data_IF_350052728576
#
_entry.id   IF_350052728576
#
_cell.length_a   1.000
_cell.length_b   1.000
_cell.length_c   1.000
_cell.angle_alpha   90.00
_cell.angle_beta   90.00
_cell.angle_gamma   90.00
#
_symmetry.space_group_name_H-M   'P 1'
#
loop_
_entity.id
_entity.type
_entity.pdbx_description
1 polymer ?
#
# COMPACT_ATOMS: atom_id res chain seq x y z
N UNK A 1 20.61 24.05 9.04
CA UNK A 1 20.11 24.21 8.09
C UNK A 1 19.68 22.82 7.00
N UNK A 2 21.48 22.30 6.81
CA UNK A 2 21.44 21.05 6.12
C UNK A 2 20.61 19.84 7.00
N UNK A 3 20.28 20.09 7.65
CA UNK A 3 19.74 18.70 8.31
C UNK A 3 17.96 18.75 8.92
N UNK A 4 17.26 19.95 8.18
CA UNK A 4 15.90 19.73 8.49
C UNK A 4 15.16 19.23 7.39
N UNK A 5 16.48 19.79 6.23
CA UNK A 5 16.13 19.09 4.78
C UNK A 5 15.90 17.50 4.79
N UNK A 6 16.94 17.01 5.11
CA UNK A 6 16.76 15.75 5.53
C UNK A 6 15.98 15.07 6.27
N UNK A 7 15.16 15.40 7.78
CA UNK A 7 13.85 15.34 7.86
C UNK A 7 12.71 14.85 7.24
N UNK A 8 12.45 16.04 6.36
CA UNK A 8 11.05 15.99 5.54
C UNK A 8 11.56 14.80 4.01
N UNK A 9 12.83 14.62 3.62
CA UNK A 9 12.61 13.63 2.84
C UNK A 9 12.93 12.16 3.67
N UNK A 10 13.16 11.87 5.05
CA UNK A 10 13.13 10.75 5.75
C UNK A 10 11.92 10.51 6.06
N UNK A 11 10.83 11.37 6.51
CA UNK A 11 9.36 11.18 6.80
C UNK A 11 8.76 10.58 5.44
N UNK A 12 9.01 10.84 4.46
CA UNK A 12 8.02 10.46 3.14
C UNK A 12 8.85 9.23 2.49
N UNK A 13 10.03 8.59 2.98
CA UNK A 13 11.05 7.41 2.55
C UNK A 13 10.87 6.28 4.12
N UNK A 14 9.86 6.56 4.98
CA UNK A 14 10.46 5.38 6.05
C UNK A 14 9.07 4.81 5.54
N UNK A 15 7.83 4.72 5.24
CA UNK A 15 6.88 4.05 4.83
C UNK A 15 7.22 2.48 4.09
N UNK A 16 8.79 2.36 3.45
CA UNK A 16 9.06 1.21 2.89
C UNK A 16 10.50 0.79 3.08
N UNK A 17 10.97 1.03 4.24
CA UNK A 17 12.24 0.63 4.83
C UNK A 17 12.18 -0.18 6.11
N UNK A 18 11.75 -1.35 5.96
CA UNK A 18 12.71 -2.69 6.54
C UNK A 18 13.76 -2.96 6.16
N UNK A 19 15.20 -2.75 6.63
CA UNK A 19 16.58 -3.37 6.16
C UNK A 19 16.91 -4.44 7.44
N UNK A 20 16.78 -5.53 6.69
CA UNK A 20 17.67 -6.42 7.60
C UNK A 20 19.00 -6.33 6.84
N UNK A 21 20.52 -5.64 8.01
CA UNK A 21 21.63 -5.32 7.17
C UNK A 21 22.28 -6.50 7.42
N UNK A 22 22.90 -6.90 6.48
CA UNK A 22 23.80 -7.60 6.25
C UNK A 22 25.22 -7.34 7.08
N UNK A 23 25.98 -7.79 7.79
CA UNK A 23 27.23 -7.32 8.81
C UNK A 23 28.01 -7.60 7.28
N UNK A 24 28.84 -6.65 6.71
CA UNK A 24 29.98 -7.18 6.18
C UNK A 24 30.76 -5.36 5.04
N UNK A 25 29.69 -4.39 5.09
CA UNK A 25 30.29 -3.63 4.86
C UNK A 25 30.18 -2.28 5.45
N UNK A 26 31.64 -1.68 5.77
CA UNK A 26 31.83 -0.20 6.28
C UNK A 26 30.99 1.34 5.95
N UNK A 27 29.54 0.63 6.03
CA UNK A 27 28.94 2.30 6.08
C UNK A 27 29.37 3.88 6.86
N UNK A 28 30.17 4.14 6.33
CA UNK A 28 30.03 5.09 6.97
C UNK A 28 29.21 6.07 8.23
N UNK A 29 28.98 5.36 9.22
CA UNK A 29 27.79 5.91 10.10
C UNK A 29 27.85 7.39 9.90
N UNK A 30 26.44 8.28 9.54
CA UNK A 30 26.03 9.05 9.97
C UNK A 30 25.67 9.12 11.42
N UNK A 31 25.88 9.57 12.62
CA UNK A 31 25.91 9.63 13.57
C UNK A 31 24.17 10.50 14.07
N UNK A 32 23.19 9.68 13.73
CA UNK A 32 22.26 10.22 13.95
C UNK A 32 22.05 10.26 15.84
N UNK A 33 22.59 11.30 15.89
CA UNK A 33 22.38 11.37 17.70
C UNK A 33 21.41 10.98 18.31
N UNK A 34 21.27 10.42 18.79
CA UNK A 34 20.56 9.53 20.27
C UNK A 34 20.23 10.85 21.68
N UNK A 35 21.09 11.77 21.41
CA UNK A 35 20.48 12.45 22.04
C UNK A 35 19.26 12.97 22.31
N UNK A 36 18.35 13.00 23.53
CA UNK A 36 16.69 13.45 23.75
C UNK A 36 17.24 15.07 23.48
N UNK A 37 16.01 15.18 22.14
CA UNK A 37 15.63 16.44 21.68
C UNK A 37 15.93 17.38 22.66
N UNK A 38 17.17 18.57 22.14
CA UNK A 38 17.32 19.22 23.45
C UNK A 38 16.33 20.29 23.95
N UNK A 39 15.80 20.39 25.19
CA UNK A 39 14.88 20.68 26.19
C UNK A 39 14.18 21.62 25.69
N UNK A 40 13.16 21.83 24.87
CA UNK A 40 12.60 22.74 24.36
C UNK A 40 12.52 23.94 24.97
N UNK A 41 13.42 25.15 25.38
CA UNK A 41 13.59 26.38 25.63
C UNK A 41 12.99 27.03 24.87
N UNK A 42 11.62 27.55 24.73
CA UNK A 42 10.98 28.17 23.59
C UNK A 42 11.03 30.07 24.65
N UNK A 43 11.85 30.63 23.83
CA UNK A 43 11.86 31.88 24.17
C UNK A 43 10.62 32.77 23.39
N UNK A 44 9.67 31.97 22.36
CA UNK A 44 9.10 32.71 21.90
C UNK A 44 7.55 31.80 21.77
N UNK A 45 6.44 32.74 22.02
CA UNK A 45 5.22 32.17 22.49
C UNK A 45 4.22 31.43 21.30
N UNK A 46 3.49 30.38 21.12
CA UNK A 46 3.82 29.37 19.93
C UNK A 46 2.59 30.21 19.16
N UNK A 47 2.01 31.12 19.30
CA UNK A 47 1.28 32.00 18.41
C UNK A 47 2.26 32.79 17.21
N UNK A 48 3.27 33.31 17.82
CA UNK A 48 4.49 33.70 17.61
C UNK A 48 4.87 32.95 16.47
N UNK A 49 5.43 32.09 17.02
CA UNK A 49 6.34 30.76 16.03
C UNK A 49 5.33 30.75 14.92
N UNK A 50 4.17 30.10 15.23
CA UNK A 50 2.77 30.24 13.57
C UNK A 50 2.88 31.26 13.29
N UNK A 51 3.04 32.27 13.62
CA UNK A 51 2.85 33.34 12.51
C UNK A 51 4.58 33.62 11.97
N UNK A 52 5.47 33.37 12.64
CA UNK A 52 6.61 33.91 11.92
C UNK A 52 6.83 33.04 10.79
N UNK A 53 6.56 31.31 11.17
CA UNK A 53 6.73 29.98 10.14
C UNK A 53 5.62 29.80 9.11
N UNK A 54 4.35 30.06 9.55
CA UNK A 54 3.40 29.77 8.60
C UNK A 54 3.70 29.94 7.11
N UNK A 55 4.13 30.05 6.17
CA UNK A 55 4.84 30.03 5.24
C UNK A 55 5.75 28.14 4.81
N UNK A 56 6.10 27.85 6.11
CA UNK A 56 6.63 26.29 5.78
C UNK A 56 5.57 25.79 5.36
N UNK A 57 4.21 25.80 5.79
CA UNK A 57 3.30 24.25 5.30
C UNK A 57 2.75 24.68 3.98
N UNK A 58 2.77 25.46 3.42
CA UNK A 58 2.85 25.42 1.85
C UNK A 58 3.91 24.93 0.66
N UNK A 59 3.56 24.24 -0.15
CA UNK A 59 4.65 23.94 -1.12
C UNK A 59 5.54 24.59 -1.95
N UNK A 60 4.86 25.85 -2.06
CA UNK A 60 5.25 26.85 -3.21
C UNK A 60 6.72 27.81 -2.19
N UNK A 61 7.00 27.98 -0.89
CA UNK A 61 7.77 28.47 -0.12
C UNK A 61 9.00 27.32 -0.30
N UNK A 62 8.85 26.23 -0.40
CA UNK A 62 10.37 25.12 -0.67
C UNK A 62 10.35 25.05 -1.98
N UNK A 63 9.52 25.16 -3.06
CA UNK A 63 9.60 24.99 -4.40
C UNK A 63 10.59 26.40 -4.79
N UNK A 64 9.97 27.84 -3.59
CA UNK A 64 11.01 28.95 -4.58
C UNK A 64 12.79 28.95 -3.90
N UNK A 65 12.90 27.82 -2.78
CA UNK A 65 14.71 27.62 -2.79
C UNK A 65 14.66 26.63 -3.56
N UNK A 66 14.67 26.32 -4.63
CA UNK A 66 14.76 25.06 -5.36
C UNK A 66 15.93 26.03 -6.84
N UNK A 67 16.73 25.89 -7.68
CA UNK A 67 17.59 25.93 -8.39
C UNK A 67 16.90 25.81 -9.75
N UNK A 68 16.29 24.46 -9.84
CA UNK A 68 15.71 24.01 -11.11
C UNK A 68 14.35 22.73 -10.55
N UNK A 69 13.24 23.67 -9.67
CA UNK A 69 12.32 22.63 -9.79
C UNK A 69 11.52 21.52 -10.55
N UNK A 70 11.78 22.49 -11.70
CA UNK A 70 11.39 21.52 -12.57
C UNK A 70 11.99 20.88 -13.75
N UNK A 71 13.66 20.52 -13.64
CA UNK A 71 14.17 19.26 -13.94
C UNK A 71 13.50 18.08 -13.85
N UNK A 72 13.38 17.25 -14.73
CA UNK A 72 13.01 15.98 -14.70
C UNK A 72 14.27 15.10 -14.38
N UNK A 73 13.66 14.32 -13.03
CA UNK A 73 15.40 13.59 -12.00
C UNK A 73 15.25 12.66 -13.42
N UNK A 74 14.11 11.96 -13.52
CA UNK A 74 14.18 10.55 -14.44
C UNK A 74 13.04 10.94 -15.59
N UNK A 75 13.50 9.95 -16.69
CA UNK A 75 12.11 9.82 -17.69
C UNK A 75 12.37 8.26 -17.70
N UNK A 76 11.02 8.34 -18.98
CA UNK A 76 10.05 7.08 -18.58
C UNK A 76 11.24 5.91 -18.56
N UNK A 77 12.38 5.63 -19.32
CA UNK A 77 13.12 4.80 -19.62
C UNK A 77 14.00 4.60 -18.24
N UNK A 78 14.58 5.56 -17.77
CA UNK A 78 15.23 5.22 -16.21
C UNK A 78 14.68 5.08 -14.96
N UNK A 79 12.59 5.48 -15.17
CA UNK A 79 12.20 5.05 -13.84
C UNK A 79 11.97 3.70 -14.34
N UNK A 80 11.83 2.88 -15.18
CA UNK A 80 11.67 1.51 -15.81
C UNK A 80 12.51 0.99 -15.20
N UNK A 81 13.68 0.85 -15.73
CA UNK A 81 15.37 0.70 -15.66
C UNK A 81 15.30 0.84 -13.52
N UNK A 82 14.82 1.75 -13.40
CA UNK A 82 14.88 1.89 -11.55
C UNK A 82 13.89 0.67 -10.86
N UNK A 83 12.33 0.61 -11.46
CA UNK A 83 11.75 -0.26 -11.20
C UNK A 83 11.85 -1.89 -11.04
N UNK A 84 12.60 -2.00 -11.95
CA UNK A 84 12.76 -3.40 -12.39
C UNK A 84 14.44 -3.85 -11.68
N UNK A 85 15.15 -2.89 -11.18
CA UNK A 85 15.85 -3.00 -10.60
C UNK A 85 16.16 -3.45 -8.66
N UNK A 86 14.67 -2.59 -8.59
CA UNK A 86 14.12 -1.99 -7.59
C UNK A 86 13.17 -3.63 -7.18
N UNK A 87 12.34 -4.68 -7.88
CA UNK A 87 12.08 -5.52 -8.05
C UNK A 87 12.82 -6.99 -8.21
N UNK A 88 13.75 -6.71 -8.87
CA UNK A 88 14.96 -8.12 -8.77
C UNK A 88 15.48 -8.06 -7.47
N UNK A 89 16.44 -6.74 -6.87
CA UNK A 89 17.07 -6.54 -5.73
C UNK A 89 16.17 -7.03 -4.74
N UNK A 90 15.07 -6.36 -4.29
CA UNK A 90 14.85 -6.38 -2.93
C UNK A 90 13.78 -7.24 -2.68
N UNK A 91 13.68 -8.35 -4.03
CA UNK A 91 11.82 -9.39 -4.08
C UNK A 91 10.85 -9.04 -3.33
N UNK A 92 10.58 -7.53 -3.47
CA UNK A 92 9.55 -7.33 -2.28
C UNK A 92 8.56 -6.75 -3.21
N UNK A 93 8.86 -6.51 -4.58
CA UNK A 93 8.04 -6.05 -5.45
C UNK A 93 7.76 -7.08 -6.55
N UNK A 94 6.33 -7.24 -7.14
CA UNK A 94 5.98 -8.19 -7.58
C UNK A 94 5.03 -7.96 -8.86
N UNK A 95 5.65 -7.75 -9.89
CA UNK A 95 4.77 -6.83 -10.84
C UNK A 95 3.67 -7.86 -11.68
N UNK A 96 2.30 -7.46 -11.71
CA UNK A 96 1.12 -8.14 -12.18
C UNK A 96 1.68 -9.40 -13.10
N UNK A 97 2.50 -8.40 -14.57
CA UNK A 97 2.77 -9.49 -15.38
C UNK A 97 3.61 -10.67 -14.82
N UNK A 98 4.37 -10.59 -13.14
CA UNK A 98 4.82 -11.48 -13.03
C UNK A 98 4.36 -12.64 -12.03
N UNK A 99 3.14 -12.77 -11.86
CA UNK A 99 2.29 -13.18 -11.21
C UNK A 99 2.38 -14.64 -12.10
N UNK A 100 3.18 -15.98 -12.03
CA UNK A 100 2.99 -17.11 -12.14
C UNK A 100 1.65 -18.00 -12.32
N UNK A 101 1.25 -18.94 -13.38
CA UNK A 101 0.26 -19.60 -13.65
C UNK A 101 0.34 -20.69 -12.13
N UNK A 102 1.17 -21.23 -12.08
CA UNK A 102 0.97 -21.51 -10.63
C UNK A 102 2.50 -21.82 -9.48
N UNK A 103 2.66 -22.21 -8.50
CA UNK A 103 3.37 -21.65 -6.88
C UNK A 103 3.47 -23.23 -6.61
N UNK A 104 4.62 -22.96 -6.64
CA UNK A 104 5.08 -24.62 -5.41
C UNK A 104 4.11 -24.42 -3.88
N UNK A 105 3.82 -25.64 -3.65
CA UNK A 105 3.41 -25.53 -2.05
C UNK A 105 3.92 -25.42 -1.12
N UNK A 106 5.42 -26.02 -1.16
CA UNK A 106 5.98 -25.73 0.05
C UNK A 106 6.56 -24.19 -0.03
N UNK A 107 6.84 -23.18 -1.09
CA UNK A 107 6.97 -22.04 -1.12
C UNK A 107 5.28 -20.94 -0.17
N UNK A 108 4.26 -21.66 -0.49
CA UNK A 108 3.36 -21.19 0.19
C UNK A 108 3.26 -21.31 2.18
N UNK A 109 3.55 -22.86 1.82
CA UNK A 109 3.79 -23.11 3.30
C UNK A 109 4.51 -22.50 4.17
N UNK A 110 5.49 -22.46 3.29
CA UNK A 110 6.58 -21.34 3.93
C UNK A 110 6.21 -19.90 4.42
N UNK A 111 5.25 -19.05 3.18
CA UNK A 111 4.82 -17.82 3.82
C UNK A 111 3.79 -17.93 4.71
N UNK A 112 3.01 -18.85 4.32
CA UNK A 112 2.45 -18.90 5.88
C UNK A 112 2.49 -19.21 7.08
N UNK A 113 3.84 -20.13 7.26
CA UNK A 113 4.46 -20.34 8.57
C UNK A 113 5.02 -19.09 8.97
N UNK A 114 5.92 -18.20 7.97
CA UNK A 114 6.88 -17.25 8.52
C UNK A 114 5.87 -15.88 8.89
N UNK A 115 4.15 -15.99 8.70
CA UNK A 115 3.46 -14.71 8.90
C UNK A 115 2.85 -15.29 9.91
N UNK A 116 2.67 -16.54 10.44
CA UNK A 116 1.96 -17.25 11.71
C UNK A 116 3.57 -16.95 12.59
N UNK A 117 4.25 -17.47 12.77
CA UNK A 117 5.65 -17.17 13.43
C UNK A 117 5.33 -15.43 13.83
N UNK A 118 5.51 -14.95 13.27
CA UNK A 118 5.58 -13.23 13.06
C UNK A 118 4.66 -12.99 14.32
N UNK A 119 3.33 -13.39 14.07
CA UNK A 119 2.08 -13.05 15.17
C UNK A 119 2.50 -13.85 16.04
N UNK A 120 3.21 -14.85 16.67
CA UNK A 120 3.23 -15.65 17.59
C UNK A 120 4.23 -14.90 18.52
N UNK A 121 5.71 -14.13 17.99
CA UNK A 121 6.42 -13.38 17.99
C UNK A 121 5.93 -12.11 18.33
N UNK A 122 4.91 -11.11 18.14
CA UNK A 122 4.74 -9.86 18.15
C UNK A 122 3.78 -9.64 18.79
N UNK A 123 2.17 -10.52 18.63
CA UNK A 123 1.29 -10.46 18.94
C UNK A 123 0.88 -11.13 20.21
N UNK A 124 0.64 -10.43 21.74
CA UNK A 124 -0.15 -10.98 22.79
C UNK A 124 -1.13 -10.92 23.04
N UNK A 125 -1.62 -9.75 22.69
CA UNK A 125 -3.11 -9.80 23.60
C UNK A 125 -4.11 -9.42 22.49
N UNK A 126 -5.85 -9.54 22.66
CA UNK A 126 -6.47 -8.86 21.86
C UNK A 126 -6.79 -7.17 21.75
N UNK A 127 -7.43 -6.98 21.04
CA UNK A 127 -8.43 -5.55 20.97
C UNK A 127 -8.92 -5.30 22.74
N UNK A 128 -9.73 -6.03 23.18
CA UNK A 128 -9.99 -5.55 24.56
C UNK A 128 -8.81 -5.69 25.97
N UNK A 129 -7.75 -6.17 25.06
CA UNK A 129 -6.58 -5.88 26.15
C UNK A 129 -6.14 -7.36 26.70
N UNK A 130 -7.05 -8.53 26.70
CA UNK A 130 -6.80 -9.93 27.02
C UNK A 130 -5.83 -10.20 26.31
N UNK A 131 -4.84 -11.46 27.03
CA UNK A 131 -4.17 -12.70 26.93
C UNK A 131 -4.56 -13.02 25.65
N UNK A 132 -4.23 -13.57 24.72
CA UNK A 132 -3.99 -14.57 23.39
C UNK A 132 -4.07 -15.95 24.28
N UNK A 133 -5.18 -16.29 23.78
CA UNK A 133 -5.75 -17.74 24.86
C UNK A 133 -5.11 -18.77 23.55
N UNK A 134 -4.25 -20.07 23.74
CA UNK A 134 -4.14 -21.05 23.70
C UNK A 134 -5.32 -21.61 22.42
N UNK A 135 -6.38 -21.27 22.54
CA UNK A 135 -7.70 -21.40 21.98
C UNK A 135 -7.54 -20.64 20.80
N UNK A 136 -7.50 -19.24 20.84
CA UNK A 136 -7.80 -18.37 20.14
C UNK A 136 -6.44 -18.53 18.88
N UNK A 137 -5.39 -19.01 19.38
CA UNK A 137 -3.81 -19.30 18.65
C UNK A 137 -4.37 -20.67 17.74
N UNK A 138 -4.83 -21.48 18.17
CA UNK A 138 -5.15 -23.01 17.75
C UNK A 138 -6.30 -22.55 16.36
N UNK A 139 -7.41 -21.79 16.71
CA UNK A 139 -8.23 -21.30 15.57
C UNK A 139 -7.65 -20.50 15.06
N UNK A 140 -6.84 -19.64 14.85
CA UNK A 140 -6.04 -18.62 13.60
C UNK A 140 -5.32 -19.95 12.66
N UNK A 141 -4.65 -20.40 13.54
CA UNK A 141 -3.66 -21.66 12.41
C UNK A 141 -4.67 -22.80 12.09
N UNK A 142 -5.41 -22.99 12.65
CA UNK A 142 -7.12 -24.16 12.12
C UNK A 142 -7.55 -22.97 10.84
N UNK A 143 -7.94 -21.97 11.03
CA UNK A 143 -8.81 -21.55 9.97
C UNK A 143 -7.81 -21.20 8.72
N UNK A 144 -6.62 -20.59 8.91
CA UNK A 144 -5.16 -20.58 7.96
C UNK A 144 -5.16 -21.94 6.96
N UNK A 145 -5.39 -22.91 7.15
CA UNK A 145 -5.76 -24.24 6.28
C UNK A 145 -4.70 -25.17 5.83
N UNK A 146 -3.44 -24.62 6.34
CA UNK A 146 -2.26 -24.78 6.10
C UNK A 146 -1.88 -26.19 5.34
N UNK A 147 -2.13 -26.97 6.26
CA UNK A 147 -1.97 -28.55 5.97
C UNK A 147 -2.81 -29.08 4.66
N UNK A 148 -3.83 -28.18 4.00
CA UNK A 148 -4.83 -28.48 2.81
C UNK A 148 -3.80 -27.78 1.36
N UNK A 149 -2.50 -27.12 1.99
CA UNK A 149 -2.02 -26.68 0.86
C UNK A 149 -1.34 -27.72 -0.34
N UNK A 150 -2.00 -27.64 -1.30
CA UNK A 150 -1.46 -29.10 -2.48
C UNK A 150 0.47 -28.43 -2.83
N UNK A 151 0.45 -29.48 -3.18
CA UNK A 151 2.17 -30.15 -3.40
C UNK A 151 2.07 -28.20 -4.61
N UNK A 152 1.42 -28.23 -5.57
CA UNK A 152 1.07 -27.60 -6.62
C UNK A 152 0.07 -26.64 -6.75
N UNK A 153 -0.07 -25.36 -6.77
CA UNK A 153 -1.01 -24.53 -6.39
C UNK A 153 -1.30 -24.09 -8.09
N UNK A 154 -2.27 -24.08 -9.06
CA UNK A 154 -2.96 -23.75 -9.76
C UNK A 154 -3.51 -21.87 -9.63
N UNK A 155 -2.63 -20.67 -9.59
CA UNK A 155 -3.24 -19.68 -9.57
C UNK A 155 -4.11 -18.95 -9.99
N UNK A 156 -5.24 -18.89 -9.23
CA UNK A 156 -6.49 -18.03 -9.28
C UNK A 156 -6.29 -16.35 -9.09
N UNK A 157 -6.65 -15.83 -10.18
CA UNK A 157 -6.50 -14.31 -10.16
C UNK A 157 -7.69 -13.51 -9.80
N UNK A 158 -7.31 -12.03 -9.04
CA UNK A 158 -8.29 -11.17 -8.90
C UNK A 158 -8.05 -9.61 -9.06
N UNK A 159 -9.27 -8.97 -9.07
CA UNK A 159 -9.34 -7.31 -8.64
C UNK A 159 -9.71 -7.20 -7.13
N UNK A 160 -9.37 -6.20 -6.30
CA UNK A 160 -9.79 -5.58 -5.41
C UNK A 160 -10.63 -4.58 -5.39
N UNK A 161 -11.79 -5.06 -5.36
CA UNK A 161 -13.32 -4.60 -5.64
C UNK A 161 -13.51 -3.02 -4.21
N UNK A 162 -12.70 -3.05 -3.43
CA UNK A 162 -13.23 -2.53 -2.03
C UNK A 162 -11.48 -2.06 -1.40
N UNK A 163 -12.09 -1.10 -0.64
CA UNK A 163 -10.72 -0.70 0.21
C UNK A 163 -10.14 -2.38 1.40
N UNK A 164 -9.74 -2.75 1.33
CA UNK A 164 -8.76 -4.08 1.74
C UNK A 164 -7.71 -4.02 2.43
N UNK A 165 -8.44 -4.53 3.66
CA UNK A 165 -7.03 -4.95 4.53
C UNK A 165 -6.60 -6.40 4.35
N UNK A 166 -4.93 -6.47 4.30
CA UNK A 166 -4.10 -7.32 3.67
C UNK A 166 -3.92 -7.39 4.97
N UNK A 167 -4.08 -8.77 5.55
CA UNK A 167 -3.94 -9.44 7.31
C UNK A 167 -2.87 -10.37 6.92
N UNK A 168 -1.93 -10.43 8.49
CA UNK A 168 -1.13 -11.60 8.28
C UNK A 168 -1.68 -12.86 8.73
N UNK A 169 -2.72 -12.61 9.72
CA UNK A 169 -3.85 -14.31 9.68
C UNK A 169 -5.20 -13.86 9.20
N UNK A 170 -6.12 -14.89 9.08
CA UNK A 170 -7.34 -14.66 8.23
C UNK A 170 -8.48 -14.39 9.81
N UNK A 171 -8.44 -13.55 9.68
CA UNK A 171 -9.30 -12.45 10.80
C UNK A 171 -9.20 -11.63 10.61
N UNK A 172 -10.62 -10.11 11.08
CA UNK A 172 -10.33 -9.08 11.56
C UNK A 172 -10.49 -8.58 12.54
N UNK A 173 -10.00 -9.84 13.77
CA UNK A 173 -9.63 -8.98 15.08
C UNK A 173 -8.12 -8.22 14.90
N UNK A 174 -8.22 -7.85 15.50
CA UNK A 174 -6.60 -6.81 16.28
C UNK A 174 -5.69 -7.29 17.32
N UNK A 175 -4.93 -7.66 16.97
CA UNK A 175 -3.65 -8.44 17.86
C UNK A 175 -2.93 -7.72 17.89
N UNK A 176 -2.69 -6.74 19.49
CA UNK A 176 -1.51 -6.08 19.86
C UNK A 176 -0.72 -6.61 20.53
N UNK A 177 -0.02 -6.19 20.54
CA UNK A 177 1.71 -6.32 20.84
C UNK A 177 1.40 -5.94 22.74
N UNK A 178 0.77 -4.82 23.13
CA UNK A 178 0.34 -4.45 24.33
C UNK A 178 -1.16 -4.17 25.02
N UNK A 179 -1.60 -4.72 25.88
CA UNK A 179 -3.14 -4.58 26.31
C UNK A 179 -3.81 -2.89 25.70
N UNK A 180 -3.03 -1.90 25.72
CA UNK A 180 -3.29 -0.85 25.37
C UNK A 180 -2.61 0.10 24.43
N UNK A 181 -2.16 -1.00 22.99
CA UNK A 181 -1.73 -0.27 22.09
C UNK A 181 -2.54 -0.68 20.64
N UNK A 182 -4.06 0.30 21.08
CA UNK A 182 -4.99 -0.12 20.06
C UNK A 182 -4.30 0.32 18.56
N UNK A 183 -3.49 1.16 18.42
CA UNK A 183 -2.71 1.91 16.89
C UNK A 183 -1.57 1.51 16.27
N UNK A 184 -1.54 0.30 16.67
CA UNK A 184 -0.63 -0.50 16.63
C UNK A 184 -1.59 -1.87 16.11
N UNK A 185 -2.23 -2.43 15.29
CA UNK A 185 -2.83 -3.59 15.20
C UNK A 185 -1.68 -4.81 14.19
N UNK A 186 -1.38 -5.66 15.16
CA UNK A 186 0.21 -6.24 14.75
C UNK A 186 -0.35 -7.31 13.79
N UNK A 187 -1.83 -7.51 13.48
CA UNK A 187 -2.38 -8.55 12.10
C UNK A 187 -2.50 -7.28 10.91
N UNK A 188 -2.21 -6.58 11.04
CA UNK A 188 -2.43 -5.27 9.66
C UNK A 188 -1.11 -5.68 9.15
N UNK A 189 -1.16 -5.83 8.19
CA UNK A 189 0.15 -6.47 6.98
C UNK A 189 0.55 -4.75 5.94
N UNK A 190 -0.70 -4.40 5.14
CA UNK A 190 -1.13 -3.98 4.24
C UNK A 190 -2.31 -3.49 3.53
N UNK A 191 -2.73 -2.45 3.36
CA UNK A 191 -4.01 -1.88 2.78
C UNK A 191 -3.81 -1.75 1.88
N UNK A 192 -4.92 -2.44 0.27
CA UNK A 192 -5.15 -2.51 -0.85
C UNK A 192 -5.75 -1.61 -1.44
N UNK A 193 -6.01 -1.12 -2.16
CA UNK A 193 -6.99 -0.02 -3.26
C UNK A 193 -7.26 -0.68 -4.30
N UNK A 194 -8.57 -0.16 -4.25
CA UNK A 194 -9.84 -0.50 -5.33
C UNK A 194 -8.92 -0.76 -6.90
N UNK A 195 -8.87 -2.09 -7.41
CA UNK A 195 -8.09 -2.51 -8.64
C UNK A 195 -6.70 -2.57 -8.69
N UNK A 196 -6.08 -3.16 -7.08
CA UNK A 196 -5.04 -3.95 -7.21
C UNK A 196 -5.17 -5.35 -7.69
N UNK A 197 -4.60 -5.51 -8.32
CA UNK A 197 -4.27 -7.07 -8.94
C UNK A 197 -3.72 -8.02 -7.82
N UNK A 198 -4.59 -9.34 -7.99
CA UNK A 198 -4.21 -10.43 -6.99
C UNK A 198 -3.96 -11.65 -7.68
N UNK A 199 -2.51 -12.68 -7.08
CA UNK A 199 -2.54 -13.69 -7.39
C UNK A 199 -3.10 -14.20 -6.04
N UNK A 200 -4.47 -15.27 -5.92
CA UNK A 200 -4.74 -16.43 -4.82
C UNK A 200 -4.50 -17.26 -5.31
N UNK A 201 -3.58 -18.18 -3.75
CA UNK A 201 -2.67 -18.83 -3.89
C UNK A 201 -3.49 -19.84 -2.66
N UNK A 202 -4.14 -19.62 -1.77
CA UNK A 202 -4.79 -20.47 -0.79
C UNK A 202 -6.33 -20.04 -0.30
N UNK A 203 -7.26 -20.78 0.53
CA UNK A 203 -8.09 -20.42 1.34
C UNK A 203 -8.12 -20.81 2.37
N UNK A 204 -9.37 -20.24 3.08
CA UNK A 204 -8.61 -20.09 4.36
C UNK A 204 -10.08 -21.69 4.43
N UNK A 205 -10.34 -22.04 5.73
CA UNK A 205 -11.39 -23.47 6.15
C UNK A 205 -12.73 -22.94 6.11
N UNK A 206 -12.89 -21.59 6.88
CA UNK A 206 -14.27 -20.79 6.42
C UNK A 206 -14.19 -20.29 5.20
N UNK A 207 -14.11 -20.57 4.17
CA UNK A 207 -14.02 -20.10 2.97
C UNK A 207 -14.16 -18.79 2.27
N UNK A 208 -13.96 -18.02 3.46
CA UNK A 208 -14.10 -16.06 4.08
C UNK A 208 -12.71 -15.48 3.80
N UNK A 209 -12.03 -16.22 3.15
CA UNK A 209 -10.38 -15.38 3.21
C UNK A 209 -9.99 -16.42 2.32
N UNK A 210 -8.99 -15.52 1.42
CA UNK A 210 -7.79 -16.17 0.30
C UNK A 210 -6.30 -15.10 0.99
N UNK A 211 -5.66 -16.32 0.72
CA UNK A 211 -4.13 -15.76 0.84
C UNK A 211 -3.82 -15.68 -0.55
N UNK A 212 -3.29 -13.84 -0.77
CA UNK A 212 -2.66 -13.46 -1.94
C UNK A 212 -1.42 -13.04 -1.84
N UNK A 213 -0.77 -13.17 -3.23
CA UNK A 213 0.29 -12.40 -3.78
C UNK A 213 -0.36 -11.06 -4.13
N UNK A 214 0.46 -10.00 -3.38
CA UNK A 214 -0.13 -8.64 -4.04
C UNK A 214 1.26 -8.46 -4.56
N UNK A 215 1.10 -7.12 -5.63
CA UNK A 215 2.67 -6.14 -6.16
C UNK A 215 3.32 -5.94 -4.75
N UNK A 216 3.22 -5.38 -3.80
CA UNK A 216 3.86 -4.83 -2.84
C UNK A 216 3.92 -5.96 -1.58
N UNK A 217 3.23 -7.50 -1.40
CA UNK A 217 3.09 -7.78 -0.26
C UNK A 217 2.34 -8.93 -0.78
N UNK A 218 2.70 -10.22 0.68
CA UNK A 218 2.03 -11.76 0.85
C UNK A 218 0.66 -11.46 1.68
N UNK A 219 -0.33 -12.02 2.21
CA UNK A 219 -0.99 -12.04 3.02
C UNK A 219 -2.72 -12.70 2.72
N UNK A 220 -3.40 -12.34 3.99
CA UNK A 220 -4.68 -12.66 3.96
C UNK A 220 -5.74 -11.27 3.84
N UNK A 221 -6.47 -11.87 2.92
CA UNK A 221 -7.45 -10.92 2.07
C UNK A 221 -9.06 -11.24 2.38
N UNK A 222 -9.80 -10.67 2.39
CA UNK A 222 -11.24 -11.19 2.60
C UNK A 222 -11.95 -11.35 1.68
N UNK A 223 -12.51 -12.62 1.04
CA UNK A 223 -13.51 -13.26 0.02
C UNK A 223 -14.34 -12.21 -0.56
N UNK A 224 -15.18 -10.77 0.29
CA UNK A 224 -15.90 -10.50 -0.20
C UNK A 224 -15.11 -9.07 -0.95
N UNK A 225 -14.04 -9.00 0.10
CA UNK A 225 -13.16 -7.16 -0.93
C UNK A 225 -12.42 -7.51 -2.45
N UNK A 226 -12.88 -8.84 -2.86
CA UNK A 226 -12.35 -9.61 -4.40
C UNK A 226 -12.60 -9.51 -5.60
N UNK A 227 -12.98 -9.85 -6.91
CA UNK A 227 -13.29 -10.44 -7.98
C UNK A 227 -12.72 -11.02 -8.44
N UNK A 228 -13.25 -12.60 -8.24
CA UNK A 228 -12.23 -13.47 -9.27
C UNK A 228 -12.17 -13.34 -11.09
N UNK A 229 -10.89 -13.44 -11.45
CA UNK A 229 -10.85 -13.34 -12.66
C UNK A 229 -10.18 -13.74 -13.43
N UNK A 230 -10.09 -13.68 -14.90
CA UNK A 230 -8.63 -14.65 -15.95
C UNK A 230 -7.29 -14.04 -15.33
N UNK A 231 -6.48 -14.14 -15.54
CA UNK A 231 -5.30 -13.71 -15.95
C UNK A 231 -5.36 -12.42 -17.09
N UNK A 232 -5.74 -13.04 -18.27
CA UNK A 232 -5.55 -11.73 -19.17
C UNK A 232 -6.75 -10.57 -18.92
N UNK A 233 -7.71 -10.92 -18.00
CA UNK A 233 -8.49 -9.84 -17.67
C UNK A 233 -7.97 -8.96 -16.43
N UNK A 234 -7.53 -9.16 -15.61
CA UNK A 234 -6.50 -8.59 -14.60
C UNK A 234 -5.68 -7.76 -14.90
N UNK A 235 -4.83 -8.58 -15.89
CA UNK A 235 -3.86 -7.75 -17.09
C UNK A 235 -4.05 -6.56 -17.44
N UNK A 236 -5.47 -6.76 -18.25
CA UNK A 236 -6.14 -5.62 -19.28
C UNK A 236 -6.24 -4.47 -18.50
N UNK A 237 -6.57 -4.69 -17.18
CA UNK A 237 -7.05 -3.87 -16.28
C UNK A 237 -5.96 -3.40 -15.56
N UNK A 238 -5.12 -3.63 -15.32
CA UNK A 238 -3.81 -3.05 -14.21
C UNK A 238 -2.71 -2.57 -15.06
N UNK A 239 -2.35 -3.22 -16.43
CA UNK A 239 -1.81 -2.25 -17.70
C UNK A 239 -2.32 -1.31 -19.07
N UNK A 240 -3.54 -1.33 -18.55
CA UNK A 240 -4.57 -0.51 -19.35
C UNK A 240 -3.60 0.72 -20.06
N UNK A 241 -3.17 0.77 -21.35
CA UNK A 241 -2.53 1.74 -21.87
C UNK A 241 -3.17 3.45 -21.82
N UNK A 242 -3.84 3.41 -21.87
CA UNK A 242 -4.86 4.90 -22.18
C UNK A 242 -5.23 4.65 -19.81
N UNK A 243 -4.80 5.61 -19.30
CA UNK A 243 -4.91 5.46 -18.02
C UNK A 243 -5.28 6.84 -16.91
N UNK A 244 -5.71 7.10 -16.24
CA UNK A 244 -5.04 7.91 -14.92
C UNK A 244 -4.44 7.66 -13.65
N UNK A 245 -4.14 8.58 -13.16
CA UNK A 245 -3.51 8.21 -11.82
C UNK A 245 -4.39 9.15 -11.02
N UNK A 246 -4.63 8.74 -9.50
CA UNK A 246 -5.12 9.62 -8.51
C UNK A 246 -3.91 10.57 -7.87
N UNK A 247 -4.34 11.38 -7.97
CA UNK A 247 -3.31 12.54 -7.29
C UNK A 247 -4.03 13.01 -6.03
N UNK A 248 -4.60 12.92 -5.43
CA UNK A 248 -5.20 13.62 -4.24
C UNK A 248 -4.97 12.55 -3.01
N UNK A 249 -5.02 12.62 -1.40
CA UNK A 249 -5.36 12.13 -1.06
C UNK A 249 -6.02 10.92 -0.61
N UNK A 250 -7.37 10.99 -1.34
CA UNK A 250 -9.16 10.65 -1.16
C UNK A 250 -9.73 11.48 -2.30
N UNK A 251 -9.11 10.08 -3.29
CA UNK A 251 -10.37 10.73 -4.92
C UNK A 251 -11.59 10.14 -4.88
N UNK A 252 -13.02 10.60 -4.97
CA UNK A 252 -14.07 10.32 -4.72
C UNK A 252 -14.44 9.86 -6.29
N UNK A 253 -15.33 8.54 -6.20
CA UNK A 253 -15.47 7.35 -6.98
C UNK A 253 -17.19 7.68 -6.78
N UNK A 254 -17.77 7.82 -8.26
CA UNK A 254 -19.23 8.22 -8.07
C UNK A 254 -19.68 6.81 -9.29
N UNK A 255 -21.09 6.61 -9.32
CA UNK A 255 -21.73 5.47 -10.44
C UNK A 255 -23.19 5.82 -9.98
N UNK A 256 -24.04 6.64 -11.55
CA UNK A 256 -25.21 6.99 -11.40
C UNK A 256 -25.02 8.19 -10.20
N UNK A 257 -24.21 8.77 -10.46
CA UNK A 257 -24.48 9.97 -9.40
C UNK A 257 -24.15 9.65 -8.40
N UNK A 258 -24.62 8.98 -7.59
CA UNK A 258 -23.97 8.38 -6.42
C UNK A 258 -22.95 7.92 -6.18
N UNK A 259 -22.34 8.59 -4.55
CA UNK A 259 -21.16 8.48 -3.94
C UNK A 259 -21.02 6.62 -3.71
N UNK A 260 -20.18 6.39 -4.49
CA UNK A 260 -19.53 4.79 -4.49
C UNK A 260 -18.57 4.21 -2.91
N UNK A 261 -17.45 4.89 -3.43
CA UNK A 261 -16.29 5.37 -2.62
C UNK A 261 -15.15 6.15 -3.17
N UNK A 262 -14.38 6.30 -2.65
CA UNK A 262 -13.00 6.72 -2.60
C UNK A 262 -11.52 6.13 -2.95
N UNK A 263 -10.40 6.12 -4.08
CA UNK A 263 -9.50 5.83 -3.90
C UNK A 263 -8.39 6.50 -4.00
N UNK A 264 -7.39 6.06 -2.92
CA UNK A 264 -6.16 6.51 -2.49
C UNK A 264 -5.07 7.74 -3.52
N UNK A 265 -4.68 8.49 -3.53
CA UNK A 265 -3.52 9.00 -4.04
C UNK A 265 -2.70 7.62 -4.66
N UNK A 266 -2.13 7.87 -6.01
CA UNK A 266 -1.56 6.98 -7.06
C UNK A 266 -1.81 5.76 -7.59
N UNK A 267 -3.27 5.43 -6.99
CA UNK A 267 -4.53 4.28 -7.86
C UNK A 267 -4.03 4.64 -9.20
N UNK A 268 -4.03 3.21 -10.23
CA UNK A 268 -4.09 3.99 -11.38
C UNK A 268 -5.23 2.79 -12.06
N UNK A 269 -5.95 3.83 -12.37
CA UNK A 269 -7.47 3.16 -13.11
C UNK A 269 -7.45 3.48 -14.88
N UNK A 270 -8.33 2.71 -15.71
CA UNK A 270 -8.25 2.63 -17.56
C UNK A 270 -9.37 3.77 -17.07
N UNK A 271 -8.83 4.48 -18.15
CA UNK A 271 -9.43 6.10 -18.72
C UNK A 271 -10.12 5.64 -20.01
N UNK A 272 -11.98 6.04 -19.80
CA UNK A 272 -12.72 5.67 -20.63
C UNK A 272 -13.51 6.93 -21.97
N UNK A 273 -13.15 8.47 -20.86
CA UNK A 273 -13.57 9.31 -21.78
C UNK A 273 -13.24 10.59 -20.23
N UNK A 274 -13.58 11.54 -21.40
CA UNK A 274 -13.89 12.89 -20.27
C UNK A 274 -15.48 13.45 -20.52
N UNK A 275 -15.96 13.73 -18.95
CA UNK A 275 -17.01 14.43 -19.05
C UNK A 275 -17.60 15.63 -18.41
N UNK A 276 -16.99 17.10 -18.72
CA UNK A 276 -16.85 18.19 -18.42
C UNK A 276 -16.09 18.03 -17.23
N UNK A 277 -16.33 18.59 -16.24
CA UNK A 277 -15.36 18.58 -15.00
C UNK A 277 -15.02 16.99 -13.78
N UNK A 278 -15.42 16.05 -14.79
CA UNK A 278 -15.14 15.02 -14.98
C UNK A 278 -14.71 14.00 -15.75
N UNK A 279 -13.93 12.70 -15.30
CA UNK A 279 -13.58 11.84 -16.11
C UNK A 279 -14.14 10.76 -15.76
N UNK A 280 -14.42 9.97 -17.17
CA UNK A 280 -14.83 8.86 -16.80
C UNK A 280 -13.66 7.13 -16.65
N UNK A 281 -13.75 6.85 -15.51
CA UNK A 281 -12.59 5.68 -15.61
C UNK A 281 -13.29 3.96 -15.10
N UNK A 282 -12.79 3.07 -15.37
CA UNK A 282 -13.12 1.62 -14.74
C UNK A 282 -12.72 1.37 -14.10
N UNK A 283 -13.54 0.89 -12.96
CA UNK A 283 -13.12 0.17 -11.67
C UNK A 283 -14.23 -1.29 -11.43
N UNK A 284 -13.13 -2.01 -10.42
CA UNK A 284 -13.66 -3.46 -10.57
C UNK A 284 -15.25 -3.68 -9.51
N UNK A 285 -15.70 -4.11 -9.67
CA UNK A 285 -17.30 -5.03 -8.79
C UNK A 285 -17.23 -5.93 -8.80
N UNK A 286 -18.03 -6.73 -7.99
CA UNK A 286 -17.65 -8.33 -7.43
C UNK A 286 -19.62 -7.99 -7.88
N UNK A 287 -19.61 -9.37 -8.37
CA UNK A 287 -21.11 -9.81 -8.68
C UNK A 287 -21.34 -10.92 -7.41
N UNK A 288 -22.70 -11.15 -7.53
CA UNK A 288 -23.22 -12.33 -6.41
C UNK A 288 -22.27 -13.61 -6.25
N UNK A 289 -22.25 -13.96 -7.57
CA UNK A 289 -20.87 -15.36 -7.40
C UNK A 289 -19.64 -14.83 -7.25
N UNK A 290 -19.00 -13.68 -7.00
CA UNK A 290 -18.19 -13.53 -6.45
C UNK A 290 -16.87 -13.48 -7.94
N UNK A 291 -17.36 -13.26 -8.94
CA UNK A 291 -16.84 -12.95 -10.24
C UNK A 291 -16.54 -11.10 -10.51
N UNK A 292 -15.73 -10.88 -11.53
CA UNK A 292 -15.34 -9.57 -11.72
C UNK A 292 -16.06 -9.33 -12.99
N UNK A 293 -17.08 -8.01 -12.27
CA UNK A 293 -17.80 -6.80 -13.00
C UNK A 293 -16.66 -5.94 -13.48
N UNK A 294 -16.73 -4.94 -14.29
CA UNK A 294 -16.13 -3.70 -14.63
C UNK A 294 -17.22 -2.55 -14.83
N UNK A 295 -17.33 -1.41 -13.97
CA UNK A 295 -17.88 -0.65 -13.64
C UNK A 295 -17.73 0.98 -14.46
N UNK A 296 -18.48 1.46 -15.26
CA UNK A 296 -17.87 3.28 -15.51
C UNK A 296 -18.25 3.65 -13.65
N UNK A 297 -17.07 4.46 -13.09
CA UNK A 297 -17.12 5.52 -12.59
C UNK A 297 -16.70 6.77 -13.12
N UNK A 298 -17.54 7.86 -12.41
CA UNK A 298 -16.71 9.12 -12.42
C UNK A 298 -16.10 9.56 -11.44
N UNK A 299 -14.64 9.73 -11.57
CA UNK A 299 -13.90 11.29 -10.70
C UNK A 299 -13.19 12.12 -11.27
N UNK A 300 -13.38 13.44 -10.45
CA UNK A 300 -13.05 14.58 -10.68
C UNK A 300 -11.78 14.84 -11.34
N UNK A 301 -12.00 15.67 -12.45
CA UNK A 301 -10.24 16.00 -13.46
C UNK A 301 -9.14 16.56 -12.72
N UNK A 302 -10.00 17.01 -11.24
CA UNK A 302 -8.88 17.78 -10.50
C UNK A 302 -7.90 16.77 -9.77
N UNK A 303 -8.71 15.56 -9.39
CA UNK A 303 -8.26 14.93 -8.68
C UNK A 303 -7.27 13.36 -9.71
N UNK A 304 -7.51 13.56 -10.48
CA UNK A 304 -6.32 12.77 -11.60
C UNK A 304 -5.62 13.81 -12.36
N UNK A 305 -3.98 12.53 -12.72
CA UNK A 305 -3.55 12.41 -14.12
C UNK A 305 -3.73 11.92 -15.01
N UNK A 306 -3.70 12.51 -16.21
CA UNK A 306 -3.82 11.18 -17.59
C UNK A 306 -2.32 11.01 -17.61
N UNK A 307 -1.79 9.63 -17.57
CA UNK A 307 -1.03 9.02 -17.31
C UNK A 307 -0.04 9.31 -15.91
N UNK A 308 1.21 9.28 -15.89
CA UNK A 308 2.09 9.17 -14.82
C UNK A 308 2.32 11.25 -14.41
N UNK A 309 2.57 11.76 -13.65
CA UNK A 309 3.35 12.69 -13.38
C UNK A 309 4.74 12.80 -13.62
N UNK A 310 5.27 13.84 -13.98
CA UNK A 310 6.77 14.48 -14.12
C UNK A 310 7.26 13.99 -12.64
N UNK A 311 8.23 13.15 -12.99
CA UNK A 311 9.52 13.04 -11.95
C UNK A 311 10.10 14.62 -11.60
N UNK A 312 9.74 15.21 -10.63
CA UNK A 312 10.60 16.28 -10.92
C UNK A 312 10.29 16.84 -9.69
N UNK A 313 11.47 17.56 -8.73
CA UNK A 313 11.26 18.24 -7.45
C UNK A 313 9.65 19.04 -6.96
N UNK A 314 9.27 19.41 -7.96
CA UNK A 314 7.83 20.05 -8.08
C UNK A 314 6.98 19.24 -7.84
N UNK A 315 6.70 18.38 -8.29
CA UNK A 315 5.76 17.51 -8.45
C UNK A 315 6.01 16.86 -6.86
N UNK A 316 7.11 16.11 -6.18
CA UNK A 316 6.95 15.50 -5.30
C UNK A 316 6.85 16.56 -4.19
N UNK A 317 7.63 17.52 -4.07
CA UNK A 317 6.80 18.37 -2.95
C UNK A 317 5.23 19.00 -3.36
N UNK A 318 5.09 18.71 -4.17
CA UNK A 318 3.53 19.53 -4.64
C UNK A 318 2.46 18.15 -4.04
N UNK A 319 2.65 17.40 -3.95
CA UNK A 319 2.05 15.69 -3.97
C UNK A 319 2.05 15.45 -2.32
N UNK A 320 3.64 15.61 -1.91
CA UNK A 320 3.71 15.59 -0.27
C UNK A 320 3.10 16.63 0.73
N UNK A 321 2.94 18.13 0.01
CA UNK A 321 2.21 18.98 0.63
C UNK A 321 0.68 18.29 1.14
N UNK A 322 -0.18 17.84 0.32
CA UNK A 322 -1.36 17.15 0.50
C UNK A 322 -1.76 16.04 1.28
N UNK A 323 -0.63 16.00 2.15
CA UNK A 323 -0.73 15.07 3.18
C UNK A 323 -0.66 15.85 4.69
N UNK A 324 0.02 16.82 4.58
CA UNK A 324 0.19 18.07 5.69
C UNK A 324 -0.98 18.29 6.57
#
# INVERSE_FOLDING_TARGET
MKKIIQIIFIFSLICLIVLYVDETEEIKRCEISSKPYPAYQIEMPQIAYTKKFRHIKVPEFWISKLKHPDRTIMNTVQIKQLNKQTAEVKRVIFPPQDFDTSYPGDWVRGKLAKLQTFLSEKAFYTEEGDAISDALTKALQANSNIYAVPDTITTRYALVVDYANHRISPTHQTLLKEPQQHYFDRNQNAALDIGTPLAILHQSSDKKWYFALSPSSYGWIAAEDIALTTRKKMLAFAQSKNFVVTINPKNALWINHHYDNFVRMGVRLPYLGGLGIYMQVQIPKRDDEGALLLHVALIKRSDVHHGYLAYTQRTIITQAFKFL
#
